data_IF_314599698687
#
_entry.id   IF_314599698687
#
_cell.length_a   1.000
_cell.length_b   1.000
_cell.length_c   1.000
_cell.angle_alpha   90.00
_cell.angle_beta   90.00
_cell.angle_gamma   90.00
#
_symmetry.space_group_name_H-M   'P 1'
#
loop_
_entity.id
_entity.type
_entity.pdbx_description
1 polymer ?
#
# COMPACT_ATOMS: atom_id res chain seq x y z
N UNK A 1 21.51 24.00 -15.00
CA UNK A 1 20.51 22.92 -14.77
C UNK A 1 21.44 22.05 -13.00
N UNK A 2 20.99 21.70 -12.25
CA UNK A 2 21.60 20.99 -11.50
C UNK A 2 21.13 19.54 -11.15
N UNK A 3 22.24 18.51 -11.09
CA UNK A 3 22.19 16.90 -11.63
C UNK A 3 21.37 16.29 -10.78
N UNK A 4 20.71 17.15 -9.60
CA UNK A 4 19.99 16.46 -8.89
C UNK A 4 18.78 16.86 -8.69
N UNK A 5 17.55 15.77 -8.67
CA UNK A 5 16.32 15.78 -8.63
C UNK A 5 15.01 16.24 -7.98
N UNK A 6 15.03 17.90 -7.77
CA UNK A 6 14.39 18.05 -6.33
C UNK A 6 12.55 17.46 -6.09
N UNK A 7 12.00 16.56 -6.88
CA UNK A 7 10.86 16.15 -6.82
C UNK A 7 9.92 17.24 -7.25
N UNK A 8 8.60 16.82 -7.44
CA UNK A 8 7.50 18.23 -7.99
C UNK A 8 6.92 18.54 -7.20
N UNK A 9 6.68 19.86 -7.29
CA UNK A 9 6.16 20.88 -5.82
C UNK A 9 4.48 21.29 -6.61
N UNK A 10 3.52 21.36 -5.99
CA UNK A 10 1.88 21.20 -6.39
C UNK A 10 1.62 21.87 -7.89
N UNK A 11 2.74 23.07 -8.39
CA UNK A 11 2.33 23.70 -9.29
C UNK A 11 2.99 23.17 -10.11
N UNK A 12 3.83 21.93 -10.20
CA UNK A 12 4.65 21.27 -11.19
C UNK A 12 3.36 20.05 -12.05
N UNK A 13 2.77 20.13 -11.17
CA UNK A 13 1.70 18.78 -11.48
C UNK A 13 0.24 19.66 -12.94
N UNK A 14 0.46 18.62 -13.69
CA UNK A 14 -0.95 18.55 -14.71
C UNK A 14 -1.98 18.46 -14.74
N UNK A 15 -3.25 18.42 -15.15
CA UNK A 15 -4.20 17.25 -15.00
C UNK A 15 -3.36 16.38 -16.32
N UNK A 16 -3.84 15.60 -16.35
CA UNK A 16 -3.66 14.16 -17.38
C UNK A 16 -2.17 14.35 -17.83
N UNK A 17 -1.07 14.61 -16.99
CA UNK A 17 0.18 14.17 -16.89
C UNK A 17 0.53 12.78 -16.61
N UNK A 18 1.31 11.83 -17.10
CA UNK A 18 1.61 10.34 -16.66
C UNK A 18 2.92 10.75 -16.91
N UNK A 19 3.59 10.20 -15.51
CA UNK A 19 4.58 10.13 -15.01
C UNK A 19 4.99 8.57 -14.86
N UNK A 20 6.37 8.55 -15.59
CA UNK A 20 6.97 7.15 -15.90
C UNK A 20 7.74 7.03 -14.58
N UNK A 21 7.53 6.44 -13.80
CA UNK A 21 8.91 6.34 -12.00
C UNK A 21 9.86 5.23 -12.85
N UNK A 22 11.21 5.91 -12.01
CA UNK A 22 12.34 5.38 -12.16
C UNK A 22 12.45 4.18 -11.30
N UNK A 23 13.35 3.39 -11.26
CA UNK A 23 13.42 1.96 -10.93
C UNK A 23 12.15 0.85 -10.87
N UNK A 24 12.40 0.09 -12.16
CA UNK A 24 11.56 -0.91 -12.60
C UNK A 24 12.39 -1.85 -11.38
N UNK A 25 11.36 -2.59 -10.67
CA UNK A 25 11.85 -4.00 -9.48
C UNK A 25 11.56 -5.34 -9.64
N UNK A 26 12.49 -5.88 -9.65
CA UNK A 26 12.35 -7.83 -9.59
C UNK A 26 12.25 -7.65 -8.55
N UNK A 27 11.00 -8.37 -8.11
CA UNK A 27 10.57 -8.80 -6.89
C UNK A 27 11.14 -10.57 -6.49
N UNK A 28 11.93 -11.04 -5.17
CA UNK A 28 12.53 -12.17 -5.30
C UNK A 28 12.21 -12.89 -3.93
N UNK A 29 11.97 -14.11 -3.85
CA UNK A 29 11.98 -14.66 -2.63
C UNK A 29 12.89 -13.56 -1.20
N UNK A 30 14.02 -12.81 -1.61
CA UNK A 30 14.52 -12.74 -0.51
C UNK A 30 13.93 -11.19 0.11
N UNK A 31 12.84 -10.81 -0.63
CA UNK A 31 12.49 -9.38 -0.65
C UNK A 31 10.70 -10.23 0.23
N UNK A 32 10.68 -10.96 -0.24
CA UNK A 32 9.06 -11.77 0.91
C UNK A 32 9.85 -12.10 1.69
N UNK A 33 11.23 -12.68 2.03
CA UNK A 33 11.31 -13.04 3.30
C UNK A 33 11.76 -12.03 4.24
N UNK A 34 12.39 -10.62 3.75
CA UNK A 34 12.57 -9.43 4.50
C UNK A 34 10.74 -9.11 4.51
N UNK A 35 10.17 -8.97 4.44
CA UNK A 35 8.47 -8.74 4.33
C UNK A 35 8.22 -9.84 5.36
N UNK A 36 8.05 -11.19 5.63
CA UNK A 36 8.05 -11.67 6.37
C UNK A 36 8.94 -11.32 7.75
N UNK A 37 9.56 -11.11 7.74
CA UNK A 37 10.66 -10.74 8.88
C UNK A 37 10.26 -9.75 9.91
N UNK A 38 9.56 -8.63 9.18
CA UNK A 38 8.85 -7.66 9.73
C UNK A 38 7.49 -7.33 9.91
N UNK A 39 6.24 -7.86 9.17
CA UNK A 39 5.53 -8.46 9.50
C UNK A 39 4.60 -9.68 10.50
N UNK A 40 5.90 -10.39 10.52
CA UNK A 40 5.15 -11.44 11.51
C UNK A 40 3.95 -12.33 10.30
N UNK A 41 3.90 -12.18 8.87
CA UNK A 41 2.09 -12.64 8.41
C UNK A 41 2.85 -14.21 8.65
N UNK A 42 1.61 -14.48 8.51
CA UNK A 42 1.75 -15.87 8.88
C UNK A 42 0.37 -16.61 8.14
N UNK A 43 -0.36 -15.64 7.12
CA UNK A 43 -1.56 -16.20 5.86
C UNK A 43 -0.43 -17.52 5.11
N UNK A 44 -1.08 -18.63 5.44
CA UNK A 44 -0.84 -20.06 4.98
C UNK A 44 -0.27 -19.79 2.84
N UNK A 45 -1.18 -18.79 2.43
CA UNK A 45 -1.17 -18.98 0.95
C UNK A 45 0.08 -18.62 0.00
N UNK A 46 0.46 -17.15 1.18
CA UNK A 46 1.64 -16.29 0.77
C UNK A 46 2.87 -17.05 1.63
N UNK A 47 3.01 -18.21 2.30
CA UNK A 47 3.74 -18.99 3.12
C UNK A 47 4.40 -20.12 2.87
N UNK A 48 3.35 -20.77 2.07
CA UNK A 48 3.99 -21.93 1.66
C UNK A 48 3.18 -22.23 -0.07
N UNK A 49 4.20 -22.37 -0.70
CA UNK A 49 4.38 -23.45 -1.84
C UNK A 49 3.26 -24.28 -2.27
N UNK A 50 3.08 -25.43 -1.38
CA UNK A 50 2.53 -26.48 -1.08
C UNK A 50 1.10 -26.07 -1.39
N UNK A 51 0.40 -25.10 0.07
CA UNK A 51 -0.78 -24.48 0.72
C UNK A 51 -1.30 -23.90 -0.77
N UNK A 52 -0.20 -22.73 -1.59
CA UNK A 52 -0.73 -22.31 -2.80
C UNK A 52 -0.93 -23.18 -3.84
N UNK A 53 -0.16 -24.08 -4.25
CA UNK A 53 -0.69 -25.40 -4.97
C UNK A 53 -2.03 -25.96 -5.03
N UNK A 54 -2.09 -26.43 -3.48
CA UNK A 54 -3.18 -27.23 -3.15
C UNK A 54 -4.38 -25.48 -3.29
N UNK A 55 -4.39 -24.76 -3.14
CA UNK A 55 -5.40 -23.81 -3.81
C UNK A 55 -5.48 -23.23 -5.01
N UNK A 56 -4.72 -24.00 -5.82
CA UNK A 56 -4.74 -23.81 -7.15
C UNK A 56 -4.20 -22.61 -8.16
N UNK A 57 -3.22 -22.40 -7.33
CA UNK A 57 -1.73 -21.25 -8.06
C UNK A 57 -0.28 -22.23 -7.76
N UNK A 58 0.05 -21.34 -8.48
CA UNK A 58 1.41 -21.82 -9.49
C UNK A 58 2.48 -22.45 -8.44
N UNK A 59 3.01 -21.53 -7.12
CA UNK A 59 3.43 -21.40 -6.18
C UNK A 59 3.07 -20.06 -5.00
N UNK A 60 3.42 -20.52 -3.71
CA UNK A 60 2.71 -18.90 -3.42
C UNK A 60 3.22 -17.68 -3.92
N UNK A 61 2.39 -16.56 -4.07
CA UNK A 61 2.26 -15.33 -4.28
C UNK A 61 3.04 -14.24 -3.92
N UNK A 62 3.69 -13.46 -4.27
CA UNK A 62 4.51 -12.19 -3.46
C UNK A 62 2.68 -11.76 -2.73
N UNK A 63 3.25 -11.18 -1.54
CA UNK A 63 1.78 -10.65 -0.80
C UNK A 63 1.58 -9.39 -1.01
N UNK A 64 0.22 -9.02 -1.67
CA UNK A 64 -0.48 -7.87 -1.84
C UNK A 64 0.02 -6.49 -1.73
N UNK A 65 0.33 -6.69 -0.43
CA UNK A 65 0.63 -5.48 -0.08
C UNK A 65 1.98 -4.94 0.17
N UNK A 66 3.10 -6.07 -0.13
CA UNK A 66 4.44 -5.82 -0.60
C UNK A 66 4.26 -5.60 -2.03
N UNK A 67 3.69 -6.04 -2.85
CA UNK A 67 3.58 -5.73 -4.22
C UNK A 67 2.98 -3.61 -4.08
N UNK A 68 1.82 -3.64 -3.54
CA UNK A 68 1.59 -2.50 -3.38
C UNK A 68 2.29 -1.15 -2.78
N UNK A 69 3.23 -1.75 -1.66
CA UNK A 69 4.43 -0.84 -1.27
C UNK A 69 5.49 -0.73 -2.16
N UNK A 70 6.09 -1.71 -3.24
CA UNK A 70 7.00 -1.43 -4.23
C UNK A 70 6.30 -0.40 -4.69
N UNK A 71 5.43 -1.10 -5.81
CA UNK A 71 4.59 0.12 -6.25
C UNK A 71 4.42 1.96 -5.68
N UNK A 72 3.81 2.13 -4.92
CA UNK A 72 4.09 3.08 -4.03
C UNK A 72 5.35 3.85 -3.82
N UNK A 73 6.09 3.14 -3.25
CA UNK A 73 7.69 3.53 -3.59
C UNK A 73 8.12 4.01 -4.79
N UNK A 74 8.04 3.26 -5.61
CA UNK A 74 8.10 3.96 -6.94
C UNK A 74 7.71 5.35 -7.15
N UNK A 75 6.80 5.86 -7.09
CA UNK A 75 5.67 6.75 -7.14
C UNK A 75 6.40 8.15 -5.96
N UNK A 76 6.55 7.87 -5.20
CA UNK A 76 7.23 8.95 -3.93
C UNK A 76 8.50 9.68 -4.57
N UNK A 77 9.42 9.07 -5.42
CA UNK A 77 10.21 10.61 -5.58
C UNK A 77 9.65 12.09 -6.47
N UNK A 78 8.56 11.28 -7.55
CA UNK A 78 7.79 12.26 -8.31
C UNK A 78 6.57 13.03 -7.65
N UNK A 79 6.00 12.00 -6.83
CA UNK A 79 4.48 12.72 -6.60
C UNK A 79 4.67 13.39 -4.83
N UNK A 80 5.39 12.77 -4.11
CA UNK A 80 4.95 12.74 -2.63
C UNK A 80 6.82 13.34 -1.86
N UNK A 81 7.59 13.39 -3.04
CA UNK A 81 8.80 13.74 -1.92
C UNK A 81 8.70 14.95 -1.19
N UNK A 82 7.55 16.34 -1.67
CA UNK A 82 7.47 17.26 -0.98
C UNK A 82 6.10 17.75 -0.59
N UNK A 83 5.84 16.11 -0.47
CA UNK A 83 4.62 16.32 0.28
C UNK A 83 4.59 16.75 2.14
N UNK A 84 3.32 16.56 2.33
CA UNK A 84 3.09 17.21 3.72
C UNK A 84 2.68 15.90 4.48
N UNK A 85 1.25 15.42 3.50
CA UNK A 85 0.65 14.09 4.52
C UNK A 85 -0.22 13.42 2.86
N UNK A 86 0.11 12.45 3.23
CA UNK A 86 -0.92 10.95 1.83
C UNK A 86 -2.51 11.44 3.36
N UNK A 87 -3.27 11.81 2.05
CA UNK A 87 -4.71 12.67 2.47
C UNK A 87 -5.53 11.08 2.60
N UNK A 88 -5.54 10.40 1.61
CA UNK A 88 -6.20 8.45 1.37
C UNK A 88 -5.68 8.08 0.18
N UNK A 89 -6.97 6.62 0.07
CA UNK A 89 -6.31 6.33 -1.15
C UNK A 89 -7.82 5.54 -1.67
N UNK A 90 -7.70 5.06 -2.57
CA UNK A 90 -9.24 4.59 -3.43
C UNK A 90 -8.82 3.70 -4.42
N UNK A 91 -10.17 2.97 -4.92
CA UNK A 91 -10.21 2.25 -6.24
C UNK A 91 -9.19 1.04 -6.02
N UNK A 92 -7.99 0.43 -5.18
CA UNK A 92 -6.99 0.29 -5.39
C UNK A 92 -7.50 -1.62 -5.71
N UNK A 93 -7.07 -1.84 -7.04
CA UNK A 93 -7.32 -3.08 -7.12
C UNK A 93 -6.17 -3.35 -7.61
N UNK A 94 -6.00 -5.20 -6.84
CA UNK A 94 -4.94 -5.79 -7.72
C UNK A 94 -5.75 -6.93 -8.91
N UNK A 95 -4.71 -6.99 -9.37
CA UNK A 95 -5.41 -7.38 -11.19
C UNK A 95 -4.72 -9.05 -11.44
N UNK A 96 -3.70 -9.06 -10.67
CA UNK A 96 -2.98 -10.45 -11.01
C UNK A 96 -1.90 -10.71 -10.32
N UNK A 97 -1.74 -11.93 -9.97
CA UNK A 97 -1.14 -12.16 -9.03
C UNK A 97 0.96 -11.78 -9.80
N UNK A 98 1.48 -12.08 -8.24
CA UNK A 98 2.92 -11.36 -8.39
C UNK A 98 3.79 -12.66 -7.71
N UNK A 99 4.18 -13.13 -8.85
CA UNK A 99 5.68 -13.97 -8.25
C UNK A 99 6.90 -13.73 -8.22
N UNK A 100 7.79 -14.48 -7.15
CA UNK A 100 9.21 -14.15 -7.09
C UNK A 100 10.01 -14.26 -8.25
N UNK A 101 10.55 -13.18 -8.91
CA UNK A 101 11.13 -13.13 -10.43
C UNK A 101 10.16 -12.35 -11.50
N UNK A 102 9.14 -11.92 -11.03
CA UNK A 102 8.56 -10.79 -11.77
C UNK A 102 9.05 -9.22 -11.82
N UNK A 103 8.81 -8.44 -12.52
CA UNK A 103 9.52 -7.18 -12.58
C UNK A 103 8.61 -6.14 -13.00
N UNK A 104 8.29 -5.04 -11.78
CA UNK A 104 6.80 -3.96 -11.75
C UNK A 104 7.85 -3.01 -11.93
N UNK A 105 6.97 -2.08 -13.20
CA UNK A 105 7.20 -1.07 -13.40
C UNK A 105 6.25 -0.11 -12.70
N UNK A 106 6.21 1.28 -12.54
CA UNK A 106 4.75 2.22 -12.42
C UNK A 106 4.87 3.31 -13.00
N UNK A 107 3.50 3.68 -13.23
CA UNK A 107 3.37 5.15 -13.58
C UNK A 107 2.35 5.73 -12.95
N UNK A 108 2.07 7.21 -12.65
CA UNK A 108 1.29 7.70 -12.45
C UNK A 108 0.46 8.76 -13.14
N UNK A 109 -0.94 9.13 -13.15
CA UNK A 109 -1.48 9.87 -13.78
C UNK A 109 -2.33 11.01 -12.93
N UNK A 110 -1.96 12.38 -13.31
CA UNK A 110 -2.39 13.25 -12.73
C UNK A 110 -3.79 13.31 -12.41
N UNK A 111 -4.45 12.62 -11.72
CA UNK A 111 -6.15 12.77 -12.33
C UNK A 111 -7.11 14.06 -11.66
N UNK A 112 -6.53 14.73 -11.07
CA UNK A 112 -7.42 15.79 -10.00
C UNK A 112 -6.05 16.73 -9.19
N UNK A 113 -6.80 18.00 -9.29
CA UNK A 113 -5.47 18.94 -8.46
C UNK A 113 -6.38 19.88 -7.89
N UNK A 114 -6.25 20.52 -6.95
CA UNK A 114 -7.27 21.03 -5.71
C UNK A 114 -5.97 22.57 -5.06
N UNK A 115 -6.16 23.69 -5.38
CA UNK A 115 -5.32 24.61 -4.54
C UNK A 115 -5.85 24.32 -3.16
N UNK A 116 -4.83 24.52 -2.18
CA UNK A 116 -6.08 25.23 -0.74
C UNK A 116 -5.85 26.35 -0.76
N UNK A 117 -7.11 26.81 -0.04
CA UNK A 117 -7.64 28.26 0.07
C UNK A 117 -6.38 28.95 1.44
N UNK A 118 -5.23 28.60 1.41
CA UNK A 118 -3.71 29.04 2.20
C UNK A 118 -2.73 29.65 0.93
N UNK A 119 -3.10 28.94 0.15
CA UNK A 119 -2.09 29.05 -1.15
C UNK A 119 -0.76 28.64 -1.14
N UNK A 120 -0.21 27.78 0.07
CA UNK A 120 0.66 27.51 0.33
C UNK A 120 1.17 26.03 -0.27
N UNK A 121 0.15 25.20 -0.38
CA UNK A 121 -0.30 23.51 -0.75
C UNK A 121 -1.17 23.49 -1.87
N UNK A 122 -1.52 22.34 -1.96
CA UNK A 122 -2.34 22.18 -2.96
C UNK A 122 -2.60 20.34 -2.50
N UNK A 123 -3.55 19.61 -3.20
CA UNK A 123 -4.23 18.41 -2.90
C UNK A 123 -3.69 17.78 -4.84
N UNK A 124 -3.15 16.77 -4.75
CA UNK A 124 -2.73 15.89 -6.23
C UNK A 124 -3.07 14.59 -6.20
N UNK A 125 -4.19 14.52 -6.95
CA UNK A 125 -5.44 13.01 -6.93
C UNK A 125 -3.93 12.34 -8.24
N UNK A 126 -3.81 10.62 -7.91
CA UNK A 126 -3.24 10.25 -9.03
C UNK A 126 -3.82 9.09 -9.13
N UNK A 127 -3.67 8.31 -10.04
CA UNK A 127 -3.76 7.00 -10.44
C UNK A 127 -2.61 6.44 -10.97
N UNK A 128 -2.04 5.37 -9.94
CA UNK A 128 -0.49 4.56 -10.16
C UNK A 128 -1.19 3.26 -10.11
N UNK A 129 -0.02 2.65 -11.36
CA UNK A 129 -0.38 1.68 -12.35
C UNK A 129 0.89 0.82 -12.18
N UNK A 130 1.08 -0.08 -11.14
CA UNK A 130 1.91 -1.36 -11.53
C UNK A 130 2.11 -2.28 -12.55
N UNK A 131 2.57 -2.22 -13.41
CA UNK A 131 3.19 -2.93 -14.83
C UNK A 131 3.87 -3.80 -14.46
N UNK A 132 3.99 -5.45 -15.03
CA UNK A 132 4.99 -6.22 -14.74
C UNK A 132 5.87 -6.64 -16.26
N UNK A 133 6.59 -7.44 -16.13
CA UNK A 133 7.55 -7.07 -17.54
C UNK A 133 6.81 -8.12 -18.73
N UNK A 134 5.41 -8.64 -18.45
CA UNK A 134 4.59 -8.93 -19.76
C UNK A 134 3.57 -7.94 -20.04
N UNK A 135 3.86 -6.46 -19.42
CA UNK A 135 2.57 -5.07 -19.83
C UNK A 135 1.37 -5.58 -19.51
N UNK A 136 1.51 -6.77 -18.38
CA UNK A 136 0.18 -7.24 -17.90
C UNK A 136 0.21 -5.92 -16.62
N UNK A 137 -1.07 -5.76 -16.25
CA UNK A 137 -1.61 -4.59 -15.00
C UNK A 137 -1.06 -5.52 -13.73
N UNK A 138 -0.51 -5.53 -12.76
CA UNK A 138 -0.51 -6.40 -11.30
C UNK A 138 -1.43 -5.37 -10.23
N UNK A 139 -1.34 -4.10 -10.38
CA UNK A 139 -2.16 -3.25 -9.19
C UNK A 139 -1.96 -1.85 -10.05
N UNK A 140 -3.23 -1.54 -9.19
CA UNK A 140 -3.47 -0.13 -10.16
C UNK A 140 -4.76 0.33 -8.78
N UNK A 141 -3.75 1.54 -8.05
CA UNK A 141 -4.98 2.58 -7.08
C UNK A 141 -5.34 3.93 -7.25
N UNK A 142 -5.97 4.50 -6.89
CA UNK A 142 -6.02 6.20 -6.48
C UNK A 142 -5.54 6.80 -5.49
N UNK A 143 -4.73 7.57 -5.13
CA UNK A 143 -4.76 7.96 -3.72
C UNK A 143 -4.19 9.43 -4.05
N UNK A 144 -4.60 10.35 -2.74
CA UNK A 144 -4.24 12.25 -3.00
C UNK A 144 -3.31 12.47 -1.49
N UNK A 145 -2.32 13.76 -2.27
CA UNK A 145 -1.43 14.01 -1.36
C UNK A 145 -1.58 15.43 -1.47
N UNK A 146 -1.45 15.72 0.33
CA UNK A 146 -0.98 17.25 0.31
C UNK A 146 0.01 17.77 -0.09
N UNK A 147 0.32 18.64 -1.34
CA UNK A 147 1.90 18.38 -1.84
C UNK A 147 2.19 20.02 -1.25
N UNK A 148 3.35 20.82 -0.69
CA UNK A 148 3.77 21.99 -1.07
C UNK A 148 3.90 22.68 -1.78
N UNK A 149 3.23 24.17 -2.38
CA UNK A 149 4.04 24.75 -3.20
C UNK A 149 5.33 25.13 -3.05
N UNK A 150 6.48 25.29 -4.11
CA UNK A 150 7.57 26.52 -4.33
C UNK A 150 7.66 27.50 -4.34
N UNK A 151 6.60 28.23 -4.65
CA UNK A 151 6.19 30.04 -5.33
C UNK A 151 4.78 29.90 -4.96
N UNK A 152 4.42 30.70 -3.45
CA UNK A 152 2.90 30.44 -3.11
C UNK A 152 2.34 31.52 -3.94
N UNK A 153 2.84 32.02 -4.69
CA UNK A 153 2.49 33.43 -6.30
C UNK A 153 1.98 32.13 -6.89
N UNK A 154 2.33 31.01 -7.61
CA UNK A 154 1.87 30.46 -8.68
C UNK A 154 0.70 30.11 -9.03
N UNK A 155 0.56 30.62 -10.59
CA UNK A 155 -0.73 30.28 -10.92
C UNK A 155 -0.94 28.88 -11.12
N UNK A 156 -2.27 28.08 -11.09
CA UNK A 156 -2.49 26.97 -10.91
C UNK A 156 -3.58 26.87 -12.63
N UNK A 157 -2.79 26.14 -13.34
CA UNK A 157 -3.72 26.46 -15.09
C UNK A 157 -4.96 25.52 -15.15
N UNK A 158 -5.40 24.44 -14.15
CA UNK A 158 -6.46 23.52 -14.05
C UNK A 158 -6.80 22.95 -12.88
N UNK A 159 -7.67 23.28 -12.20
CA UNK A 159 -8.10 22.26 -11.09
C UNK A 159 -9.76 21.37 -11.20
N UNK A 160 -9.49 20.11 -10.82
CA UNK A 160 -10.52 19.39 -11.12
C UNK A 160 -10.64 18.24 -9.69
N UNK A 161 -11.62 17.96 -9.08
CA UNK A 161 -11.59 17.16 -8.05
C UNK A 161 -12.30 15.57 -8.82
N UNK A 162 -11.87 14.46 -8.87
CA UNK A 162 -11.77 13.32 -9.78
C UNK A 162 -13.33 12.76 -7.98
N UNK A 163 -14.71 12.24 -8.90
CA UNK A 163 -15.01 11.34 -8.18
C UNK A 163 -14.63 10.07 -7.96
N UNK A 164 -14.39 9.79 -6.76
CA UNK A 164 -14.00 8.25 -6.55
C UNK A 164 -14.86 7.32 -5.70
N UNK A 165 -15.09 6.09 -6.18
CA UNK A 165 -15.71 4.79 -5.64
C UNK A 165 -15.57 5.07 -3.78
N UNK A 166 -16.92 4.74 -3.08
CA UNK A 166 -16.17 4.44 -1.89
C UNK A 166 -15.41 3.47 -1.40
N UNK A 167 -16.20 2.20 -2.71
CA UNK A 167 -15.60 0.76 -2.39
C UNK A 167 -14.96 0.54 -3.64
N UNK A 168 -14.38 -0.18 -4.04
CA UNK A 168 -14.32 -1.55 -5.23
C UNK A 168 -15.42 -1.95 -5.37
N UNK A 169 -16.37 -2.48 -6.01
CA UNK A 169 -17.67 -3.17 -5.98
C UNK A 169 -16.97 -4.50 -6.24
N UNK A 170 -17.98 -5.64 -6.02
CA UNK A 170 -17.11 -7.27 -6.06
C UNK A 170 -17.43 -7.62 -7.30
N UNK A 171 -18.15 -6.77 -8.04
CA UNK A 171 -17.90 -7.42 -9.70
C UNK A 171 -16.24 -6.99 -10.23
N UNK A 172 -15.89 -6.20 -9.78
CA UNK A 172 -14.46 -5.42 -10.37
C UNK A 172 -13.09 -6.34 -9.63
N UNK A 173 -13.85 -7.23 -8.55
CA UNK A 173 -12.27 -7.97 -8.02
C UNK A 173 -11.91 -8.91 -8.95
N UNK A 174 -10.84 -9.22 -9.68
CA UNK A 174 -10.28 -10.29 -10.05
C UNK A 174 -9.54 -11.19 -9.13
N UNK A 175 -10.02 -12.22 -8.84
CA UNK A 175 -9.43 -14.01 -8.55
C UNK A 175 -8.36 -14.27 -9.50
N UNK A 176 -7.05 -14.52 -8.92
CA UNK A 176 -6.09 -15.51 -9.15
C UNK A 176 -6.83 -16.41 -10.28
N UNK A 177 -5.99 -16.59 -11.54
CA UNK A 177 -6.77 -17.78 -12.11
C UNK A 177 -6.62 -18.99 -11.72
N UNK A 178 -7.07 -20.01 -11.84
CA UNK A 178 -6.99 -21.14 -11.01
C UNK A 178 -7.22 -21.40 -10.18
N UNK A 179 -7.68 -20.19 -9.12
CA UNK A 179 -7.77 -20.60 -7.63
C UNK A 179 -9.23 -20.81 -7.53
N UNK A 180 -8.76 -22.06 -6.36
CA UNK A 180 -9.62 -23.16 -5.95
C UNK A 180 -9.57 -23.49 -4.30
N UNK A 181 -10.38 -23.33 -3.45
CA UNK A 181 -10.56 -23.36 -2.14
C UNK A 181 -11.42 -24.70 -1.51
N UNK A 182 -11.84 -25.52 -2.15
CA UNK A 182 -13.19 -26.47 -1.77
C UNK A 182 -12.01 -27.94 -1.09
N UNK A 183 -10.49 -27.91 -1.46
CA UNK A 183 -9.86 -28.80 -0.83
C UNK A 183 -8.74 -28.37 0.05
N UNK A 184 -9.48 -27.19 0.72
CA UNK A 184 -8.38 -26.37 1.01
C UNK A 184 -8.40 -26.97 2.85
N UNK A 185 -7.21 -27.12 3.43
CA UNK A 185 -6.54 -27.59 4.63
C UNK A 185 -6.80 -26.63 6.08
N UNK A 186 -8.39 -26.47 6.46
CA UNK A 186 -8.23 -25.20 7.53
C UNK A 186 -7.37 -25.42 9.14
N UNK A 187 -6.48 -26.09 9.00
CA UNK A 187 -5.62 -26.87 10.08
C UNK A 187 -4.31 -26.26 9.68
N UNK A 188 -3.89 -26.33 8.65
CA UNK A 188 -2.48 -25.31 7.77
C UNK A 188 -2.82 -24.21 7.56
N UNK A 189 -4.34 -23.67 7.66
CA UNK A 189 -4.68 -22.22 7.24
C UNK A 189 -4.68 -21.24 8.79
N UNK A 190 -4.72 -22.25 9.75
CA UNK A 190 -4.59 -21.91 11.42
C UNK A 190 -6.29 -21.52 11.89
N UNK A 191 -7.05 -21.58 11.44
CA UNK A 191 -8.52 -21.55 11.40
C UNK A 191 -9.52 -22.37 11.15
N UNK A 192 -10.40 -23.02 11.65
CA UNK A 192 -11.88 -23.31 10.93
C UNK A 192 -12.83 -22.44 10.24
N UNK A 193 -12.95 -21.38 10.49
CA UNK A 193 -13.49 -20.18 10.32
C UNK A 193 -13.52 -20.03 8.50
N UNK A 194 -14.36 -20.30 7.64
CA UNK A 194 -14.53 -19.71 6.29
C UNK A 194 -15.69 -18.55 6.13
N UNK A 195 -15.26 -18.33 4.91
CA UNK A 195 -16.64 -16.98 4.98
C UNK A 195 -17.72 -16.87 5.28
N UNK A 196 -18.73 -18.11 5.09
CA UNK A 196 -19.76 -18.42 5.57
C UNK A 196 -19.93 -17.67 7.50
N UNK A 197 -19.08 -18.12 8.06
CA UNK A 197 -19.08 -17.78 9.66
C UNK A 197 -18.73 -16.75 10.15
N UNK A 198 -17.99 -15.34 9.08
CA UNK A 198 -17.81 -14.29 9.66
C UNK A 198 -19.14 -13.53 9.16
N UNK A 199 -19.70 -12.85 10.44
CA UNK A 199 -20.93 -12.07 10.43
C UNK A 199 -20.76 -10.46 10.03
N UNK A 200 -21.84 -10.20 8.78
CA UNK A 200 -21.95 -8.28 9.04
C UNK A 200 -21.93 -7.52 10.28
N UNK A 201 -21.00 -6.68 10.26
CA UNK A 201 -21.29 -5.91 11.75
C UNK A 201 -20.24 -6.27 13.20
N UNK A 202 -19.92 -8.12 12.64
CA UNK A 202 -19.06 -8.28 14.03
C UNK A 202 -17.47 -8.00 14.11
N UNK A 203 -17.10 -7.49 15.04
CA UNK A 203 -15.70 -7.19 16.02
C UNK A 203 -14.95 -8.14 16.06
N UNK A 204 -13.99 -7.71 15.89
CA UNK A 204 -12.70 -8.60 16.24
C UNK A 204 -11.46 -7.88 16.99
N UNK A 205 -11.16 -8.03 17.98
CA UNK A 205 -10.18 -7.46 18.38
C UNK A 205 -8.98 -8.80 17.89
N UNK A 206 -7.57 -8.77 17.22
CA UNK A 206 -6.82 -8.97 17.11
C UNK A 206 -5.70 -9.47 18.73
N UNK A 207 -6.32 -8.91 19.50
CA UNK A 207 -5.63 -9.42 20.53
C UNK A 207 -3.51 -8.65 20.94
N UNK A 208 -3.12 -8.98 20.23
CA UNK A 208 -1.26 -8.96 19.86
C UNK A 208 -1.45 -7.59 19.73
N UNK A 209 -0.24 -7.36 20.39
CA UNK A 209 0.59 -5.83 20.02
C UNK A 209 2.15 -6.26 19.57
N UNK A 210 2.56 -5.34 18.56
CA UNK A 210 3.48 -5.21 17.51
C UNK A 210 4.33 -4.16 18.15
N UNK A 211 5.50 -3.85 18.73
CA UNK A 211 6.62 -2.84 18.72
C UNK A 211 7.22 -2.78 17.32
N UNK A 212 7.35 -0.93 17.13
CA UNK A 212 7.99 -1.14 16.29
C UNK A 212 8.90 -0.14 16.04
N UNK A 213 10.31 -1.00 16.03
CA UNK A 213 11.65 -0.01 15.84
C UNK A 213 12.14 0.99 14.97
N UNK A 214 13.11 1.54 15.00
CA UNK A 214 13.88 2.83 14.12
C UNK A 214 14.09 1.80 13.05
N UNK A 215 15.04 0.51 13.35
CA UNK A 215 15.82 -0.05 12.01
C UNK A 215 14.54 -0.87 11.17
N UNK A 216 13.54 -1.07 11.94
CA UNK A 216 12.60 -2.33 11.03
C UNK A 216 12.09 -1.02 10.21
N UNK A 217 11.39 -0.32 10.65
CA UNK A 217 10.13 0.85 9.58
C UNK A 217 11.49 1.09 8.87
N UNK A 218 12.48 1.54 8.74
CA UNK A 218 13.95 2.24 7.77
C UNK A 218 14.13 1.11 7.11
N UNK A 219 14.28 -0.19 7.65
CA UNK A 219 14.58 -0.96 6.87
C UNK A 219 13.69 -1.69 5.24
N UNK A 220 12.47 -1.75 5.90
CA UNK A 220 10.91 -1.81 5.33
C UNK A 220 11.09 -0.73 4.06
N UNK A 221 11.01 0.41 4.33
CA UNK A 221 11.44 1.34 3.80
C UNK A 221 12.02 1.26 2.66
N UNK A 222 13.46 1.48 2.93
CA UNK A 222 14.07 0.37 2.03
C UNK A 222 13.90 -0.56 1.30
N UNK A 223 13.20 -1.41 1.66
CA UNK A 223 12.77 -2.62 0.90
C UNK A 223 12.05 -2.11 -0.38
N UNK A 224 11.24 -1.34 0.31
CA UNK A 224 10.49 -0.41 -1.08
C UNK A 224 11.23 0.36 -1.97
N UNK A 225 12.61 0.89 -1.59
CA UNK A 225 12.74 1.81 -2.05
C UNK A 225 12.12 3.44 -2.09
N UNK A 226 11.56 3.69 -1.30
CA UNK A 226 10.92 4.64 -0.82
C UNK A 226 11.40 5.79 -0.16
N UNK A 227 11.29 7.10 -0.65
CA UNK A 227 12.58 7.89 -0.45
C UNK A 227 12.31 9.10 0.39
N UNK A 228 11.04 9.26 0.65
CA UNK A 228 10.50 10.10 1.47
C UNK A 228 11.28 10.35 3.14
N UNK A 229 11.96 11.64 3.13
CA UNK A 229 13.12 12.46 3.82
C UNK A 229 12.71 11.80 5.26
N UNK A 230 11.12 11.77 6.07
CA UNK A 230 10.52 11.81 7.08
C UNK A 230 10.80 10.65 7.91
N UNK A 231 11.40 9.75 7.00
CA UNK A 231 11.28 8.20 7.63
C UNK A 231 12.88 7.73 7.96
N UNK A 232 14.11 9.08 7.25
CA UNK A 232 15.26 8.30 7.99
C UNK A 232 16.04 9.47 8.25
N UNK A 233 15.45 10.74 7.88
CA UNK A 233 16.56 12.02 8.18
C UNK A 233 16.59 12.49 9.69
N UNK A 234 17.06 11.91 10.73
CA UNK A 234 16.87 12.59 12.30
C UNK A 234 17.02 13.32 12.41
N UNK A 235 18.55 14.06 11.36
CA UNK A 235 18.98 15.53 11.88
C UNK A 235 17.92 16.85 11.36
N UNK A 236 17.54 16.42 10.44
CA UNK A 236 16.28 17.24 9.92
C UNK A 236 14.70 17.33 10.69
N UNK A 237 14.72 15.99 11.16
CA UNK A 237 13.21 15.75 12.17
C UNK A 237 13.62 16.17 13.65
N UNK A 238 14.85 16.43 13.85
CA UNK A 238 14.83 16.62 15.43
C UNK A 238 14.83 18.48 15.69
N UNK A 239 14.49 18.74 13.81
CA UNK A 239 13.67 20.56 14.16
C UNK A 239 12.28 20.54 14.64
N UNK A 240 11.66 19.43 14.30
CA UNK A 240 9.86 19.18 14.29
C UNK A 240 9.59 19.09 15.76
N UNK A 241 8.33 19.55 15.78
CA UNK A 241 7.59 19.24 17.16
C UNK A 241 7.79 18.06 17.95
N UNK A 242 7.62 17.41 17.24
CA UNK A 242 7.98 15.42 17.75
C UNK A 242 9.27 15.42 17.82
N UNK A 243 10.38 16.06 17.15
CA UNK A 243 11.94 15.68 17.55
C UNK A 243 12.04 14.39 16.67
N UNK A 244 11.42 13.90 16.08
CA UNK A 244 11.28 12.01 15.81
C UNK A 244 10.88 11.79 14.39
N UNK A 245 12.14 10.12 14.17
CA UNK A 245 11.25 10.39 12.61
C UNK A 245 9.65 9.48 12.37
N UNK A 246 9.16 9.93 11.55
CA UNK A 246 7.55 9.49 11.19
C UNK A 246 7.89 7.90 10.69
N UNK A 247 7.54 7.16 10.60
CA UNK A 247 7.27 5.56 10.49
C UNK A 247 6.27 5.58 9.10
N UNK A 248 6.60 5.15 8.20
CA UNK A 248 6.29 4.76 6.81
C UNK A 248 4.55 4.35 6.75
N UNK A 249 3.49 5.01 7.05
CA UNK A 249 2.14 4.45 7.59
C UNK A 249 2.10 3.09 6.49
N UNK A 250 2.44 2.52 5.48
CA UNK A 250 2.26 1.47 5.29
C UNK A 250 3.02 0.66 5.76
N UNK A 251 4.09 0.53 6.81
CA UNK A 251 4.33 -0.04 8.13
C UNK A 251 3.47 -0.24 8.70
N UNK A 252 2.96 0.41 9.02
CA UNK A 252 1.70 -0.03 10.05
C UNK A 252 0.05 -0.27 9.20
N UNK A 253 0.43 -0.38 7.90
CA UNK A 253 -0.95 -1.07 7.61
C UNK A 253 -0.36 -2.75 7.08
N UNK A 254 1.06 -3.24 7.22
CA UNK A 254 1.19 -4.16 7.01
C UNK A 254 1.17 -4.97 8.21
N UNK A 255 2.02 -4.37 9.38
CA UNK A 255 1.57 -4.68 10.91
C UNK A 255 0.27 -5.10 11.02
N UNK A 256 -0.85 -4.24 11.37
CA UNK A 256 -1.81 -4.50 10.97
C UNK A 256 -2.40 -5.40 10.69
N UNK A 257 -1.86 -5.81 9.28
CA UNK A 257 -2.79 -7.03 8.75
C UNK A 257 -1.71 -8.24 9.32
N UNK A 258 -0.37 -8.29 9.47
CA UNK A 258 0.20 -9.30 10.13
C UNK A 258 -0.46 -9.49 11.49
N UNK A 259 -0.83 -8.73 12.45
CA UNK A 259 -1.94 -9.00 13.54
C UNK A 259 -3.17 -9.70 13.49
N UNK A 260 -3.49 -8.89 12.38
CA UNK A 260 -4.96 -9.27 11.58
C UNK A 260 -5.09 -11.39 11.43
N UNK A 261 -4.25 -11.85 10.86
CA UNK A 261 -3.83 -12.97 10.97
C UNK A 261 -4.71 -13.67 12.62
N UNK A 262 -4.51 -13.33 13.23
CA UNK A 262 -5.39 -13.61 14.52
C UNK A 262 -6.95 -13.23 14.71
N UNK A 263 -7.80 -14.60 14.19
CA UNK A 263 -9.21 -14.42 13.87
C UNK A 263 -9.66 -14.15 12.33
N UNK A 264 -8.84 -13.46 11.41
CA UNK A 264 -9.00 -13.86 10.27
C UNK A 264 -7.94 -14.33 8.96
N UNK A 265 -7.36 -15.31 9.76
CA UNK A 265 -6.57 -16.50 9.05
C UNK A 265 -6.82 -17.03 8.31
N UNK A 266 -8.00 -17.45 7.67
CA UNK A 266 -8.50 -17.62 6.55
C UNK A 266 -8.39 -17.03 5.41
N UNK A 267 -8.22 -15.38 5.53
CA UNK A 267 -8.66 -14.59 4.41
C UNK A 267 -7.27 -14.08 3.72
N UNK A 268 -6.71 -15.33 3.20
CA UNK A 268 -5.20 -14.88 2.88
C UNK A 268 -4.66 -13.96 1.75
N UNK A 269 -5.87 -13.11 0.49
CA UNK A 269 -5.87 -12.71 -0.03
C UNK A 269 -6.44 -11.50 0.12
N UNK A 270 -5.82 -10.41 -0.21
CA UNK A 270 -6.46 -9.11 -0.26
C UNK A 270 -6.16 -8.23 -2.22
N UNK A 271 -7.49 -8.50 -1.98
CA UNK A 271 -8.02 -8.61 -3.62
C UNK A 271 -8.33 -7.11 -3.70
N UNK A 272 -8.55 -5.60 -3.20
CA UNK A 272 -8.89 -4.72 -3.13
C UNK A 272 -8.10 -3.70 -1.83
N UNK A 273 -8.29 -2.41 -2.14
CA UNK A 273 -8.07 -1.75 -1.11
C UNK A 273 -9.26 -0.05 -1.20
N UNK A 274 -10.18 -0.53 -0.59
CA UNK A 274 -11.47 0.07 -0.48
C UNK A 274 -11.01 1.88 -0.49
N UNK A 275 -9.73 2.26 0.50
CA UNK A 275 -9.58 3.32 1.19
C UNK A 275 -8.76 3.00 2.26
N UNK A 276 -8.37 4.39 2.68
CA UNK A 276 -7.33 4.48 4.18
C UNK A 276 -7.34 5.31 4.48
N UNK A 277 -6.84 5.71 5.62
CA UNK A 277 -6.58 7.14 5.93
C UNK A 277 -5.62 7.04 7.70
N UNK A 278 -4.49 7.68 7.21
CA UNK A 278 -3.00 7.97 8.34
C UNK A 278 -3.87 8.87 9.78
N UNK A 279 -4.68 8.49 10.28
CA UNK A 279 -5.48 9.42 10.88
C UNK A 279 -4.44 10.26 12.37
N UNK A 280 -3.10 9.54 12.33
CA UNK A 280 -2.22 10.52 13.38
C UNK A 280 -0.45 9.60 13.17
N UNK A 281 0.41 10.78 13.05
CA UNK A 281 1.70 10.13 13.05
C UNK A 281 1.96 8.81 13.76
N UNK A 282 2.70 7.97 13.24
CA UNK A 282 3.49 6.81 14.30
C UNK A 282 5.08 6.95 14.09
N UNK A 283 5.48 6.50 15.64
CA UNK A 283 6.53 6.68 15.80
C UNK A 283 7.18 5.29 16.38
N UNK A 284 8.71 5.04 16.13
CA UNK A 284 9.11 3.79 16.64
C UNK A 284 9.25 3.75 18.14
N UNK A 285 9.68 2.47 18.93
CA UNK A 285 8.93 2.21 20.09
C UNK A 285 7.60 2.35 20.73
N UNK A 286 6.95 2.68 19.82
CA UNK A 286 5.04 2.66 19.66
C UNK A 286 5.11 1.11 19.57
N UNK A 287 3.60 0.55 20.28
CA UNK A 287 2.77 -0.50 20.00
C UNK A 287 1.85 -0.63 19.11
N UNK A 288 2.03 -1.34 17.97
CA UNK A 288 0.51 -1.48 17.23
C UNK A 288 -0.14 -2.15 17.95
N UNK A 289 -1.81 -2.25 17.80
CA UNK A 289 -2.45 -2.99 18.14
C UNK A 289 -3.37 -3.26 17.32
N UNK A 290 -4.80 -3.82 16.49
CA UNK A 290 -4.97 -3.92 15.89
C UNK A 290 -6.61 -4.33 15.81
N UNK A 291 -7.83 -4.19 15.49
CA UNK A 291 -9.33 -5.06 15.65
C UNK A 291 -9.81 -4.72 13.86
N UNK A 292 -10.62 -5.50 14.05
CA UNK A 292 -11.13 -5.60 12.57
C UNK A 292 -12.83 -5.23 12.87
N UNK A 293 -13.47 -4.76 11.56
CA UNK A 293 -14.94 -4.85 11.13
C UNK A 293 -15.51 -5.41 9.84
N UNK A 294 -16.22 -6.26 9.68
CA UNK A 294 -16.45 -7.30 9.05
C UNK A 294 -17.87 -6.05 8.60
N UNK A 295 -17.68 -5.26 7.32
CA UNK A 295 -18.28 -4.57 7.15
C UNK A 295 -19.43 -4.75 5.83
N UNK A 296 -19.06 -5.94 5.13
CA UNK A 296 -19.92 -6.48 3.67
C UNK A 296 -19.31 -7.56 3.52
N UNK A 297 -20.58 -8.41 3.15
CA UNK A 297 -19.87 -9.91 2.26
C UNK A 297 -20.14 -10.22 0.72
N UNK A 298 -19.62 -9.88 0.00
CA UNK A 298 -19.93 -10.70 -1.40
C UNK A 298 -19.26 -12.10 -1.85
N UNK A 299 -20.18 -12.73 -2.04
CA UNK A 299 -19.84 -14.13 -2.90
C UNK A 299 -19.05 -13.76 -4.15
N UNK A 300 -18.56 -14.84 -4.79
CA UNK A 300 -17.33 -14.34 -5.89
C UNK A 300 -17.59 -15.49 -7.37
N UNK A 301 -18.64 -16.42 -6.47
CA UNK A 301 -18.32 -17.81 -6.87
C UNK A 301 -17.55 -19.28 -6.60
#
# INVERSE_FOLDING_TARGET
>A
MTKTNPGNYFEDFQLGQVLRHATPRTITEGDVALYTAFTGSRFAVTSSDEVARAAGLARSPVDPLLVFHMVFGKSVPDISLNAVANLGYADGRFLAPVYPGDTVASSSEVIGLKENSNRKTGVVYVRTTGVNQRGEAVLSYVRWVMVRKKDEAAVIAAEATPTLPQAVAASDLVLPEGLDFKGYDFTLGGSPHAFEDYEIGEKIDHIDGMAIEEGEHALATRLYQNTAKVHFNQFERAKDPSGRRLVYGGVVISTARGLAFNGLENAGLILAINGGRHVNPYFAGGTIFAWSQVLDKADLG
#
